data_IF_187084259536
#
_entry.id   IF_187084259536
#
_cell.length_a   1.000
_cell.length_b   1.000
_cell.length_c   1.000
_cell.angle_alpha   90.00
_cell.angle_beta   90.00
_cell.angle_gamma   90.00
#
_symmetry.space_group_name_H-M   'P 1'
#
loop_
_entity.id
_entity.type
_entity.pdbx_description
1 polymer ?
#
# COMPACT_ATOMS: atom_id res chain seq x y z
N UNK A 1 -26.44 -13.35 -27.66
CA UNK A 1 -26.42 -13.83 -27.69
C UNK A 1 -26.04 -15.61 -27.63
N UNK A 2 -25.32 -16.15 -29.08
CA UNK A 2 -24.89 -17.06 -28.82
C UNK A 2 -23.83 -17.48 -28.06
N UNK A 3 -22.55 -16.51 -27.38
CA UNK A 3 -21.66 -16.34 -26.59
C UNK A 3 -21.98 -16.36 -25.19
N UNK A 4 -23.23 -15.99 -24.63
CA UNK A 4 -23.85 -15.63 -23.37
C UNK A 4 -22.90 -14.82 -22.65
N UNK A 5 -22.04 -14.13 -23.40
CA UNK A 5 -21.49 -13.16 -22.52
C UNK A 5 -21.89 -11.46 -23.60
N UNK A 6 -21.51 -10.52 -22.83
CA UNK A 6 -21.95 -9.12 -23.23
C UNK A 6 -20.95 -8.80 -23.83
N UNK A 7 -20.88 -8.75 -25.61
CA UNK A 7 -20.00 -8.21 -25.64
C UNK A 7 -19.33 -6.74 -26.61
N UNK A 8 -20.88 -6.19 -26.42
CA UNK A 8 -21.16 -4.73 -26.70
C UNK A 8 -20.01 -3.85 -26.74
N UNK A 9 -19.30 -3.66 -25.43
CA UNK A 9 -17.99 -3.04 -25.17
C UNK A 9 -16.95 -3.34 -26.38
N UNK A 10 -16.94 -5.04 -26.69
CA UNK A 10 -15.83 -5.11 -27.56
C UNK A 10 -16.08 -4.25 -28.97
N UNK A 11 -17.52 -4.83 -29.72
CA UNK A 11 -17.83 -4.42 -30.78
C UNK A 11 -18.15 -3.05 -31.05
N UNK A 12 -18.27 -1.99 -30.14
CA UNK A 12 -18.22 -0.91 -29.80
C UNK A 12 -17.50 0.15 -30.14
N UNK A 13 -15.76 -0.86 -29.31
CA UNK A 13 -14.62 0.58 -29.07
C UNK A 13 -13.76 -0.27 -30.26
N UNK A 14 -13.85 -1.55 -30.55
CA UNK A 14 -13.06 -1.82 -31.60
C UNK A 14 -13.22 -1.65 -33.16
N UNK A 15 -14.74 -1.52 -33.40
CA UNK A 15 -15.11 -1.52 -34.58
C UNK A 15 -15.76 0.30 -35.13
N UNK A 16 -16.83 0.43 -33.82
CA UNK A 16 -17.04 2.07 -34.07
C UNK A 16 -15.99 3.37 -33.39
N UNK A 17 -15.46 2.74 -32.72
CA UNK A 17 -14.36 3.89 -32.32
C UNK A 17 -13.02 4.10 -32.38
N UNK A 18 -12.35 4.88 -32.03
CA UNK A 18 -10.84 5.44 -32.59
C UNK A 18 -10.23 5.46 -31.11
N UNK A 19 -10.41 5.31 -29.75
CA UNK A 19 -9.89 5.53 -28.59
C UNK A 19 -9.29 3.93 -28.88
N UNK A 20 -7.47 4.75 -27.98
CA UNK A 20 -6.95 3.56 -27.77
C UNK A 20 -6.86 2.77 -26.48
N UNK A 21 -6.36 1.59 -26.52
CA UNK A 21 -6.19 1.02 -25.06
C UNK A 21 -5.05 2.07 -24.41
N UNK A 22 -5.68 2.54 -23.12
CA UNK A 22 -4.63 2.78 -22.20
C UNK A 22 -5.02 2.90 -20.24
N UNK A 23 -4.37 1.63 -19.87
CA UNK A 23 -5.03 1.09 -18.36
C UNK A 23 -4.27 1.59 -17.45
N UNK A 24 -4.27 1.89 -16.28
CA UNK A 24 -3.31 2.73 -15.56
C UNK A 24 -3.76 1.68 -14.23
N UNK A 25 -2.54 1.37 -13.52
CA UNK A 25 -2.56 1.78 -11.55
C UNK A 25 -2.77 3.10 -10.98
N UNK A 26 -3.50 3.61 -10.50
CA UNK A 26 -3.47 5.12 -9.84
C UNK A 26 -2.83 5.03 -7.90
N UNK A 27 -3.53 3.84 -7.91
CA UNK A 27 -3.42 3.74 -6.52
C UNK A 27 -3.40 2.34 -5.96
N UNK A 28 -2.94 2.28 -4.84
CA UNK A 28 -2.94 0.51 -4.19
C UNK A 28 -2.85 1.47 -2.62
N UNK A 29 -4.01 0.77 -1.88
CA UNK A 29 -4.59 1.35 -0.71
C UNK A 29 -4.30 -0.20 0.18
N UNK A 30 -3.47 -0.54 1.37
CA UNK A 30 -3.68 -1.83 2.10
C UNK A 30 -4.64 -1.17 3.10
N UNK A 31 -5.41 -2.13 3.36
CA UNK A 31 -6.24 -1.78 4.36
C UNK A 31 -6.13 -3.09 5.38
N UNK A 32 -6.28 -2.92 6.68
CA UNK A 32 -5.87 -3.77 7.54
C UNK A 32 -7.42 -3.85 8.56
N UNK A 33 -8.14 -5.25 8.82
CA UNK A 33 -9.38 -5.07 9.40
C UNK A 33 -8.60 -4.25 11.08
N UNK A 34 -9.66 -3.65 11.30
CA UNK A 34 -9.40 -3.11 12.89
C UNK A 34 -10.33 -3.89 13.98
N UNK A 35 -9.73 -4.54 14.72
CA UNK A 35 -9.95 -5.12 15.41
C UNK A 35 -10.51 -4.76 16.74
N UNK A 36 -10.19 -3.43 16.74
CA UNK A 36 -11.12 -2.74 18.10
C UNK A 36 -10.38 -3.43 19.31
N UNK A 37 -9.27 -4.19 19.20
CA UNK A 37 -8.76 -4.60 20.38
C UNK A 37 -7.80 -3.25 21.14
N UNK A 38 -8.18 -2.78 22.19
CA UNK A 38 -7.62 -2.03 22.71
C UNK A 38 -5.88 -2.21 22.98
N UNK A 39 -5.68 -3.05 23.54
CA UNK A 39 -4.02 -3.18 23.55
C UNK A 39 -3.68 -3.12 22.37
N UNK A 40 -4.06 -3.23 21.41
CA UNK A 40 -3.58 -3.53 19.88
C UNK A 40 -3.53 -1.71 19.61
N UNK A 41 -4.95 -1.09 19.44
CA UNK A 41 -5.09 0.45 18.98
C UNK A 41 -4.07 1.05 20.19
N UNK A 42 -3.92 0.93 21.30
CA UNK A 42 -2.79 1.81 22.50
C UNK A 42 -1.43 0.96 22.11
N UNK A 43 -1.15 0.07 21.64
CA UNK A 43 0.38 -0.06 21.08
C UNK A 43 0.49 0.42 20.32
N UNK A 44 -0.61 0.88 18.84
CA UNK A 44 -0.19 1.62 17.65
C UNK A 44 0.01 2.48 18.02
N UNK A 45 -1.18 3.43 18.86
CA UNK A 45 -1.18 5.19 19.04
C UNK A 45 0.34 5.08 19.35
N UNK A 46 0.96 4.36 20.77
CA UNK A 46 1.99 4.74 21.55
C UNK A 46 3.33 4.52 20.43
N UNK A 47 3.45 3.53 19.33
CA UNK A 47 4.15 3.69 17.99
C UNK A 47 4.44 4.85 17.21
N UNK A 48 3.13 5.16 17.00
CA UNK A 48 2.82 6.58 16.33
C UNK A 48 3.29 8.25 16.96
N UNK A 49 2.84 7.98 18.14
CA UNK A 49 3.56 9.03 18.96
C UNK A 49 4.81 8.98 19.25
N UNK A 50 5.69 8.02 19.55
CA UNK A 50 7.30 8.01 19.92
C UNK A 50 7.44 8.47 18.46
N UNK A 51 6.87 7.71 16.85
CA UNK A 51 7.14 8.36 15.60
C UNK A 51 7.38 9.79 14.84
N UNK A 52 6.61 10.67 16.20
CA UNK A 52 6.35 12.17 16.09
C UNK A 52 7.78 12.83 15.96
N UNK A 53 8.60 13.66 15.74
CA UNK A 53 9.22 14.47 16.09
C UNK A 53 9.09 15.20 17.50
N UNK A 54 9.75 15.00 17.69
CA UNK A 54 9.92 16.15 19.56
C UNK A 54 9.33 17.65 19.32
N UNK A 55 8.64 18.65 19.75
CA UNK A 55 8.94 19.63 19.77
C UNK A 55 10.27 20.05 20.00
N UNK A 56 10.53 20.97 19.24
CA UNK A 56 12.29 21.39 19.61
C UNK A 56 12.40 22.65 21.45
N UNK A 57 10.97 22.67 21.42
CA UNK A 57 11.18 23.84 23.00
C UNK A 57 10.82 22.48 24.29
N UNK A 58 10.13 21.37 24.01
CA UNK A 58 9.78 20.27 24.60
C UNK A 58 11.60 19.48 24.74
N UNK A 59 11.98 19.08 23.39
CA UNK A 59 13.34 18.79 23.43
C UNK A 59 14.26 19.55 24.15
N UNK A 60 14.77 20.88 24.16
CA UNK A 60 15.19 21.54 25.02
C UNK A 60 14.91 21.58 26.46
N UNK A 61 14.06 21.52 26.53
CA UNK A 61 13.30 21.47 28.22
C UNK A 61 13.91 19.84 28.82
N UNK A 62 13.47 18.70 28.16
CA UNK A 62 14.46 17.88 28.67
C UNK A 62 15.86 17.60 28.69
N UNK A 63 16.76 18.77 28.53
CA UNK A 63 18.13 18.64 28.25
C UNK A 63 18.13 19.77 29.22
N UNK A 64 17.56 20.31 29.67
CA UNK A 64 17.53 21.66 30.94
C UNK A 64 17.58 21.40 32.18
N UNK A 65 16.53 20.18 32.09
CA UNK A 65 15.57 20.21 33.08
C UNK A 65 15.88 18.28 33.82
N UNK A 66 17.02 17.99 34.45
CA UNK A 66 17.45 16.44 34.66
C UNK A 66 16.43 16.09 35.60
N UNK A 67 15.36 16.47 36.76
CA UNK A 67 14.85 16.22 37.22
C UNK A 67 13.04 16.64 37.11
N UNK A 68 11.55 16.28 36.82
CA UNK A 68 10.40 16.59 37.05
C UNK A 68 10.74 16.42 38.86
N UNK A 69 9.73 17.92 39.04
CA UNK A 69 9.09 18.58 40.32
C UNK A 69 8.62 17.71 41.13
N UNK A 70 7.97 16.18 40.33
CA UNK A 70 7.36 15.54 40.99
C UNK A 70 8.25 14.29 41.25
N UNK A 71 9.21 13.72 40.44
CA UNK A 71 10.37 12.66 40.74
C UNK A 71 11.16 13.47 42.27
N UNK A 72 11.17 14.51 42.48
CA UNK A 72 12.09 15.19 43.34
C UNK A 72 10.99 15.47 44.69
N UNK A 73 9.79 15.22 44.46
CA UNK A 73 8.92 15.51 45.81
C UNK A 73 7.73 14.33 45.29
N UNK A 74 8.35 13.47 45.84
CA UNK A 74 6.64 11.88 45.17
C UNK A 74 5.45 12.25 45.88
N UNK A 75 5.48 13.06 46.91
CA UNK A 75 3.73 13.63 47.71
C UNK A 75 3.04 14.48 46.87
N UNK A 76 3.43 14.78 45.88
CA UNK A 76 3.09 15.31 44.90
C UNK A 76 2.83 14.43 43.74
N UNK A 77 3.02 13.27 43.69
CA UNK A 77 2.26 12.48 42.81
C UNK A 77 0.93 12.13 42.73
N UNK A 78 0.26 12.55 41.93
CA UNK A 78 -1.22 12.48 41.72
C UNK A 78 -1.78 10.61 40.72
N UNK A 79 -3.18 10.84 40.70
CA UNK A 79 -3.52 9.85 39.42
C UNK A 79 -3.10 9.86 37.75
N UNK A 80 -2.73 11.38 37.52
CA UNK A 80 -2.25 11.52 36.31
C UNK A 80 -0.51 10.96 36.31
N UNK A 81 -0.26 11.09 37.37
CA UNK A 81 1.19 10.51 37.65
C UNK A 81 1.59 9.25 37.35
N UNK A 82 0.46 8.58 37.82
CA UNK A 82 0.52 7.21 37.69
C UNK A 82 -0.23 6.36 36.76
N UNK A 83 -0.96 6.72 35.94
CA UNK A 83 -1.34 6.35 34.76
C UNK A 83 -0.75 6.08 33.30
N UNK A 84 -0.25 5.14 32.83
CA UNK A 84 -0.17 5.09 31.64
C UNK A 84 -1.47 5.05 30.71
N UNK A 85 -0.83 6.04 29.94
CA UNK A 85 -2.25 6.29 28.82
C UNK A 85 -2.06 5.20 27.50
N UNK A 86 -1.39 4.44 27.49
CA UNK A 86 -1.01 3.35 26.55
C UNK A 86 -1.34 2.27 27.29
N UNK A 87 -1.83 1.98 28.59
CA UNK A 87 -2.55 0.61 28.92
C UNK A 87 -3.76 0.77 29.26
N UNK A 88 -4.52 -0.33 28.74
CA UNK A 88 -6.11 -0.59 28.50
C UNK A 88 -5.92 -0.34 29.82
N UNK A 89 -7.85 -0.06 30.15
CA UNK A 89 -8.43 0.13 30.92
C UNK A 89 -9.29 -1.00 31.35
N UNK A 90 -9.64 -1.34 32.86
CA UNK A 90 -10.46 -3.01 32.57
C UNK A 90 -11.70 -2.48 32.10
N UNK A 91 -12.35 -0.94 31.66
CA UNK A 91 -13.68 -0.60 31.52
C UNK A 91 -13.32 -1.06 29.84
N UNK A 92 -12.52 -0.77 29.06
CA UNK A 92 -12.09 -0.90 27.49
C UNK A 92 -12.17 -2.05 27.18
N UNK A 93 -10.98 -3.43 28.14
CA UNK A 93 -11.43 -4.47 27.96
C UNK A 93 -12.63 -5.25 28.12
N UNK A 94 -13.48 -5.12 29.15
CA UNK A 94 -14.84 -5.21 29.26
C UNK A 94 -15.56 -4.99 28.42
N UNK A 95 -15.81 -4.23 27.58
CA UNK A 95 -16.20 -3.29 26.27
C UNK A 95 -15.50 -4.00 25.17
N UNK A 96 -14.54 -4.63 25.09
CA UNK A 96 -13.97 -4.98 24.23
C UNK A 96 -14.44 -6.94 24.11
N UNK A 97 -14.85 -7.46 25.14
CA UNK A 97 -15.65 -8.63 25.59
C UNK A 97 -16.65 -8.57 25.05
N UNK A 98 -17.64 -7.85 25.38
CA UNK A 98 -19.02 -7.23 25.36
C UNK A 98 -19.29 -7.24 23.26
N UNK A 99 -18.16 -6.72 23.04
CA UNK A 99 -17.80 -6.91 21.62
C UNK A 99 -18.02 -7.70 21.07
N UNK A 100 -17.14 -8.53 21.11
CA UNK A 100 -16.80 -9.78 20.88
C UNK A 100 -17.82 -11.19 21.50
N UNK A 101 -18.64 -10.72 21.54
CA UNK A 101 -19.44 -11.85 22.07
C UNK A 101 -20.76 -11.28 21.68
N UNK A 102 -20.95 -10.01 20.99
CA UNK A 102 -21.97 -10.09 19.88
C UNK A 102 -21.98 -9.97 18.33
N UNK A 103 -20.46 -10.54 17.74
CA UNK A 103 -19.90 -10.87 16.66
C UNK A 103 -20.63 -12.76 16.16
N UNK A 104 -20.77 -12.86 14.99
CA UNK A 104 -21.01 -14.12 14.94
C UNK A 104 -19.67 -15.25 14.49
N UNK A 105 -19.55 -15.96 14.51
CA UNK A 105 -17.99 -17.36 14.08
C UNK A 105 -17.52 -16.83 12.91
N UNK A 106 -18.10 -16.27 11.91
CA UNK A 106 -17.48 -15.71 10.48
C UNK A 106 -17.17 -14.40 10.83
N UNK A 107 -17.63 -13.15 11.57
CA UNK A 107 -16.96 -12.19 11.84
C UNK A 107 -15.68 -12.58 12.88
N UNK A 108 -15.72 -13.28 14.00
CA UNK A 108 -14.66 -13.82 14.66
C UNK A 108 -13.49 -14.06 13.67
N UNK A 109 -13.86 -15.37 12.66
CA UNK A 109 -12.48 -15.47 12.17
C UNK A 109 -12.22 -14.68 10.92
N UNK A 110 -13.00 -13.43 10.78
CA UNK A 110 -12.72 -12.32 9.74
C UNK A 110 -11.28 -11.30 10.73
N UNK A 111 -11.61 -11.23 12.15
CA UNK A 111 -10.92 -10.50 12.86
C UNK A 111 -9.51 -11.25 13.20
N UNK A 112 -9.84 -12.66 13.45
CA UNK A 112 -8.50 -13.47 13.54
C UNK A 112 -7.83 -13.40 12.78
N UNK A 113 -8.56 -13.82 11.53
CA UNK A 113 -7.78 -13.78 10.31
C UNK A 113 -6.66 -12.80 10.16
N UNK A 114 -5.34 -13.00 9.41
CA UNK A 114 -4.66 -11.98 9.27
C UNK A 114 -4.78 -11.63 7.69
N UNK A 115 -6.28 -10.82 7.22
CA UNK A 115 -6.03 -10.38 5.81
C UNK A 115 -5.84 -9.25 5.83
N UNK A 116 -5.27 -9.49 4.80
CA UNK A 116 -4.78 -7.97 3.83
C UNK A 116 -5.71 -7.68 2.75
N UNK A 117 -6.07 -6.46 3.16
CA UNK A 117 -7.20 -5.86 1.85
C UNK A 117 -6.67 -4.85 1.14
N UNK A 118 -6.59 -5.20 -0.03
CA UNK A 118 -5.94 -4.10 -0.98
C UNK A 118 -7.16 -3.14 -1.86
N UNK A 119 -7.01 -1.99 -1.76
CA UNK A 119 -8.15 -1.63 -2.71
C UNK A 119 -7.31 -0.66 -3.90
N UNK A 120 -7.69 -1.34 -5.00
CA UNK A 120 -6.83 -0.91 -6.36
C UNK A 120 -7.89 0.02 -6.85
N UNK A 121 -7.28 1.51 -7.46
CA UNK A 121 -7.66 1.99 -8.50
C UNK A 121 -6.88 2.15 -9.87
N UNK A 122 -8.19 2.06 -10.53
CA UNK A 122 -7.72 1.71 -11.90
C UNK A 122 -8.25 3.40 -13.16
N UNK A 123 -7.72 3.47 -13.35
CA UNK A 123 -8.24 4.50 -14.74
C UNK A 123 -8.04 4.06 -16.13
N UNK A 124 -8.83 4.24 -16.77
CA UNK A 124 -9.00 3.94 -18.54
C UNK A 124 -9.00 5.37 -18.97
N UNK A 125 -7.58 5.88 -19.20
CA UNK A 125 -7.12 6.98 -19.91
C UNK A 125 -7.39 7.06 -21.56
N UNK A 126 -6.80 6.04 -22.06
CA UNK A 126 -7.38 5.94 -23.67
C UNK A 126 -8.96 5.81 -23.95
N UNK A 127 -9.82 5.49 -23.09
CA UNK A 127 -11.08 5.47 -23.53
C UNK A 127 -11.37 4.28 -23.82
N UNK A 128 -10.88 3.07 -24.61
CA UNK A 128 -11.67 1.76 -24.60
C UNK A 128 -10.97 1.18 -23.41
N UNK A 129 -12.57 0.51 -23.50
CA UNK A 129 -12.83 -0.57 -22.38
C UNK A 129 -12.15 -1.59 -22.07
N UNK A 130 -11.33 -1.99 -21.79
CA UNK A 130 -10.60 -3.58 -21.78
C UNK A 130 -10.50 -4.40 -20.30
N UNK A 131 -10.79 -5.82 -20.23
CA UNK A 131 -10.64 -6.11 -19.25
C UNK A 131 -9.16 -6.11 -18.30
N UNK A 132 -9.04 -5.91 -17.25
CA UNK A 132 -8.16 -5.69 -16.73
C UNK A 132 -7.51 -6.83 -15.68
N UNK A 133 -6.46 -7.18 -16.25
CA UNK A 133 -5.40 -8.23 -15.92
C UNK A 133 -4.28 -8.04 -15.19
N UNK A 134 -4.38 -8.78 -14.16
CA UNK A 134 -3.37 -8.08 -12.80
C UNK A 134 -2.46 -9.24 -11.94
N UNK A 135 -1.15 -9.37 -12.09
CA UNK A 135 -0.34 -10.11 -11.66
C UNK A 135 0.02 -9.47 -10.23
N UNK A 136 -0.25 -10.21 -9.10
CA UNK A 136 0.22 -10.15 -7.74
C UNK A 136 1.50 -10.49 -7.77
N UNK A 137 2.62 -10.02 -7.07
CA UNK A 137 3.50 -10.62 -6.43
C UNK A 137 3.31 -10.60 -4.97
N UNK A 138 3.77 -11.33 -4.30
CA UNK A 138 3.69 -11.60 -2.67
C UNK A 138 5.37 -11.42 -2.07
N UNK A 139 5.13 -11.61 -0.88
CA UNK A 139 6.58 -11.13 -0.32
C UNK A 139 7.35 -12.81 -0.13
N UNK A 140 6.73 -13.56 -0.54
CA UNK A 140 7.37 -14.96 -0.25
C UNK A 140 7.59 -15.28 -2.18
N UNK A 141 7.44 -14.45 -2.49
CA UNK A 141 7.86 -14.57 -4.38
C UNK A 141 7.34 -15.56 -5.16
N UNK A 142 5.84 -15.60 -4.61
CA UNK A 142 4.51 -16.32 -5.49
C UNK A 142 4.08 -15.31 -6.09
N UNK A 143 3.61 -16.14 -7.14
CA UNK A 143 2.64 -14.82 -8.14
C UNK A 143 1.36 -15.19 -8.03
N UNK A 144 0.41 -14.60 -8.66
CA UNK A 144 -0.91 -15.13 -8.70
C UNK A 144 -1.86 -13.92 -9.75
N UNK A 145 -2.48 -14.24 -10.49
CA UNK A 145 -2.81 -13.81 -11.57
C UNK A 145 -4.22 -13.75 -11.12
N UNK A 146 -5.05 -12.53 -11.47
CA UNK A 146 -6.42 -12.11 -11.36
C UNK A 146 -7.12 -11.31 -12.09
N UNK A 147 -8.01 -11.65 -13.11
CA UNK A 147 -8.78 -11.45 -14.35
C UNK A 147 -9.94 -10.46 -14.07
N UNK A 148 -10.46 -9.47 -14.40
CA UNK A 148 -11.07 -8.68 -14.05
C UNK A 148 -11.99 -8.43 -15.47
N UNK A 149 -12.89 -9.15 -15.76
CA UNK A 149 -13.92 -8.57 -17.00
C UNK A 149 -14.20 -6.82 -17.54
N UNK A 150 -14.29 -6.69 -18.56
CA UNK A 150 -14.42 -5.75 -18.54
C UNK A 150 -15.92 -4.65 -18.51
N UNK A 151 -16.84 -5.57 -18.52
CA UNK A 151 -17.90 -4.92 -17.66
C UNK A 151 -17.80 -4.38 -16.33
N UNK A 152 -16.32 -4.32 -15.38
CA UNK A 152 -16.47 -3.82 -14.49
C UNK A 152 -16.24 -2.03 -15.47
N UNK A 153 -16.41 -1.25 -16.19
CA UNK A 153 -16.41 -0.14 -16.76
C UNK A 153 -17.55 0.36 -16.89
N UNK A 154 -18.56 -0.27 -16.98
CA UNK A 154 -19.93 -0.23 -17.15
C UNK A 154 -20.67 0.87 -16.18
N UNK A 155 -20.33 1.33 -14.93
CA UNK A 155 -20.93 2.22 -14.59
C UNK A 155 -19.94 3.24 -14.58
N UNK A 156 -18.47 3.15 -15.02
CA UNK A 156 -17.98 4.45 -14.92
C UNK A 156 -16.77 3.79 -15.85
N UNK A 157 -16.75 4.76 -16.85
CA UNK A 157 -15.79 4.33 -17.67
C UNK A 157 -14.48 4.73 -17.75
N UNK A 158 -14.23 5.98 -17.22
CA UNK A 158 -13.20 6.38 -16.70
C UNK A 158 -12.11 5.87 -15.73
N UNK A 159 -13.11 5.84 -14.29
CA UNK A 159 -12.39 5.30 -13.28
C UNK A 159 -13.04 4.25 -12.61
N UNK A 160 -12.55 3.16 -12.54
CA UNK A 160 -13.05 1.99 -11.33
C UNK A 160 -11.66 1.58 -10.25
N UNK A 161 -12.98 1.47 -9.02
CA UNK A 161 -11.87 1.08 -8.05
C UNK A 161 -12.08 -0.89 -7.46
N UNK A 162 -11.71 -1.92 -6.91
CA UNK A 162 -12.01 -3.12 -6.57
C UNK A 162 -10.43 -3.29 -5.31
N UNK A 163 -11.87 -4.31 -4.60
CA UNK A 163 -10.73 -4.33 -3.26
C UNK A 163 -10.64 -5.67 -3.74
N UNK A 164 -9.44 -6.26 -3.07
CA UNK A 164 -8.97 -7.61 -3.26
C UNK A 164 -8.32 -8.09 -1.22
N UNK A 165 -8.25 -9.19 -1.46
CA UNK A 165 -8.01 -9.38 -0.16
C UNK A 165 -7.57 -10.76 -0.33
N UNK A 166 -6.08 -10.68 0.48
CA UNK A 166 -4.75 -12.04 0.65
C UNK A 166 -4.58 -12.25 1.81
N UNK A 167 -4.07 -13.08 2.05
CA UNK A 167 -3.56 -13.52 3.74
C UNK A 167 -1.84 -13.51 3.42
N UNK A 168 -1.50 -13.10 2.20
CA UNK A 168 0.41 -12.98 2.03
C UNK A 168 0.58 -11.35 1.46
N UNK A 169 1.35 -11.04 2.15
CA UNK A 169 1.50 -9.47 1.69
C UNK A 169 2.27 -9.55 0.08
N UNK A 170 1.01 -8.40 -0.53
CA UNK A 170 1.50 -7.98 -2.02
C UNK A 170 2.72 -7.12 -1.74
N UNK A 171 3.81 -7.44 -2.53
CA UNK A 171 5.02 -6.70 -2.53
C UNK A 171 4.97 -5.66 -4.36
N UNK A 172 4.27 -6.02 -5.27
CA UNK A 172 4.16 -6.07 -6.53
C UNK A 172 2.98 -6.29 -6.60
N UNK A 173 1.99 -5.25 -7.89
CA UNK A 173 1.11 -5.53 -8.57
C UNK A 173 1.56 -4.89 -10.02
N UNK A 174 1.29 -5.58 -11.00
CA UNK A 174 1.77 -5.31 -12.76
C UNK A 174 0.64 -5.95 -13.46
N UNK A 175 -0.47 -4.43 -13.95
CA UNK A 175 -1.30 -4.69 -14.55
C UNK A 175 -0.70 -5.10 -16.19
N UNK A 176 -1.68 -6.06 -16.90
CA UNK A 176 -1.18 -6.66 -18.27
C UNK A 176 -0.01 -7.18 -18.14
N UNK A 177 0.77 -8.19 -17.51
CA UNK A 177 2.07 -8.64 -17.46
C UNK A 177 2.60 -9.53 -19.01
N UNK A 178 1.39 -9.84 -19.45
CA UNK A 178 2.19 -10.23 -20.58
C UNK A 178 1.53 -9.68 -22.34
N UNK A 179 1.19 -8.66 -21.98
CA UNK A 179 0.76 -7.72 -22.95
C UNK A 179 -0.23 -8.19 -24.15
N UNK A 180 -1.06 -8.07 -23.03
CA UNK A 180 -2.40 -9.08 -23.88
C UNK A 180 -3.86 -8.01 -24.19
N UNK A 181 -3.60 -6.48 -23.65
CA UNK A 181 -5.01 -5.51 -23.90
C UNK A 181 -4.30 -4.74 -24.75
N UNK A 182 -2.98 -4.71 -25.51
CA UNK A 182 -2.44 -3.78 -26.16
C UNK A 182 -2.48 -2.35 -25.97
N UNK A 183 -1.93 -2.03 -24.49
CA UNK A 183 -1.77 -0.69 -24.11
C UNK A 183 -0.71 0.27 -24.62
N UNK A 184 -0.81 1.18 -24.47
CA UNK A 184 -0.05 1.81 -25.34
C UNK A 184 1.01 2.69 -24.57
N UNK A 185 0.73 2.67 -22.94
CA UNK A 185 1.29 3.56 -22.28
C UNK A 185 1.69 2.31 -21.16
N UNK A 186 2.92 1.64 -20.59
CA UNK A 186 2.67 0.50 -19.87
C UNK A 186 3.87 1.48 -19.04
N UNK A 187 4.24 2.89 -18.48
CA UNK A 187 4.92 2.99 -17.66
C UNK A 187 4.31 2.83 -16.51
N UNK A 188 2.97 3.08 -16.53
CA UNK A 188 1.62 3.10 -15.48
C UNK A 188 1.22 2.59 -15.12
N UNK A 189 2.03 1.15 -15.40
CA UNK A 189 0.86 -0.32 -15.10
C UNK A 189 1.62 -1.22 -14.02
N UNK A 190 2.17 -0.30 -13.46
CA UNK A 190 3.19 -1.12 -12.22
C UNK A 190 2.63 -0.43 -10.57
N UNK A 191 2.47 -1.02 -9.57
CA UNK A 191 2.76 -0.65 -8.41
C UNK A 191 4.06 -1.49 -7.39
N UNK A 192 4.94 -0.92 -7.20
CA UNK A 192 5.25 0.35 -6.71
C UNK A 192 5.43 0.83 -8.55
N UNK A 193 5.27 2.24 -8.48
CA UNK A 193 5.57 2.66 -10.21
C UNK A 193 6.99 2.85 -9.93
N UNK A 194 7.19 2.06 -11.20
CA UNK A 194 8.74 1.31 -12.10
C UNK A 194 9.49 3.09 -12.48
N UNK A 195 10.26 3.25 -12.46
CA UNK A 195 10.91 4.72 -13.04
C UNK A 195 11.65 4.26 -14.31
N UNK A 196 11.28 4.38 -15.32
CA UNK A 196 11.57 4.30 -16.35
C UNK A 196 13.14 4.37 -16.71
N UNK A 197 14.54 3.53 -17.75
CA UNK A 197 15.62 3.82 -17.43
C UNK A 197 15.76 4.56 -18.13
N UNK A 198 16.47 5.68 -17.75
CA UNK A 198 16.91 7.18 -18.78
C UNK A 198 17.32 6.71 -19.77
N UNK A 199 17.01 7.40 -20.87
CA UNK A 199 17.26 6.95 -22.85
C UNK A 199 19.20 7.89 -21.87
N UNK A 200 19.54 8.56 -21.48
CA UNK A 200 20.82 9.11 -20.96
C UNK A 200 21.57 8.53 -19.58
N UNK A 201 22.43 8.03 -20.37
CA UNK A 201 23.61 7.31 -18.79
C UNK A 201 24.49 8.60 -18.14
N UNK A 202 24.26 9.11 -16.90
CA UNK A 202 24.84 9.97 -16.48
C UNK A 202 26.65 9.62 -16.16
N UNK A 203 26.84 10.31 -17.24
CA UNK A 203 28.62 10.39 -17.23
C UNK A 203 29.36 11.61 -16.18
N UNK A 204 29.58 10.76 -15.29
CA UNK A 204 30.88 11.52 -14.30
C UNK A 204 32.24 11.30 -14.75
N UNK A 205 32.66 12.88 -15.02
CA UNK A 205 33.72 12.48 -15.71
C UNK A 205 35.45 12.17 -14.06
N UNK A 206 34.71 12.28 -13.33
CA UNK A 206 35.58 11.72 -12.30
C UNK A 206 35.77 9.61 -12.44
N UNK A 207 34.85 9.25 -13.30
CA UNK A 207 34.90 8.10 -13.26
C UNK A 207 35.83 7.50 -14.18
N UNK A 208 35.91 8.61 -15.65
CA UNK A 208 37.08 7.95 -16.58
C UNK A 208 38.49 8.41 -16.69
N UNK A 209 38.81 8.55 -15.16
CA UNK A 209 40.51 8.09 -14.53
C UNK A 209 40.63 7.00 -14.56
N UNK A 210 39.94 6.04 -14.38
CA UNK A 210 39.92 4.52 -14.54
C UNK A 210 40.40 4.09 -15.42
N UNK A 211 40.98 4.46 -16.86
CA UNK A 211 41.41 4.13 -17.99
C UNK A 211 42.69 3.06 -17.70
N UNK A 212 42.44 1.74 -18.23
CA UNK A 212 43.26 0.91 -17.99
C UNK A 212 44.56 1.72 -18.94
N UNK A 213 45.69 1.05 -17.94
CA UNK A 213 47.15 1.59 -18.10
C UNK A 213 47.30 0.90 -19.49
N UNK A 214 47.69 1.91 -20.75
CA UNK A 214 48.31 1.55 -21.85
C UNK A 214 49.24 0.66 -22.14
N UNK A 215 48.40 -0.63 -22.85
CA UNK A 215 49.95 -1.28 -23.11
C UNK A 215 51.39 -1.15 -22.93
N UNK A 216 51.45 0.20 -23.30
CA UNK A 216 53.36 0.43 -22.99
C UNK A 216 53.59 0.51 -21.53
N UNK A 217 52.48 0.98 -20.57
CA UNK A 217 52.71 1.18 -18.89
C UNK A 217 52.33 -0.05 -18.53
N UNK A 218 52.36 -0.72 -18.77
CA UNK A 218 52.15 -2.46 -18.45
C UNK A 218 53.54 -3.28 -18.66
N UNK A 219 54.91 -2.85 -19.17
CA UNK A 219 55.70 -3.43 -18.99
C UNK A 219 56.60 -2.26 -18.52
N UNK A 220 56.58 -2.60 -17.07
CA UNK A 220 57.26 -2.19 -16.19
C UNK A 220 57.91 -3.07 -15.12
#
# INVERSE_FOLDING_TARGET
DASGVDLDWFWRGWFFGTDPVNLSIDEVKLYNVNTKDPEKELAAKKMQDESEPIYLGYALNLELIDDARVTNKPELKDFYNERDEYKASDYDKKRYEEYLEKLTDDEKELLNGNWNYYQIKFSNKGGLPMPIILEFMYSDGSTERKYIPAEIWKRDDVQVSKVFFTKKKVTSVALDPNLETADIDRSDNYWPQRIPKSRFELYSPQNSREREPNPMQKEK
#
